data_IF_719134613799
#
_entry.id   IF_719134613799
#
_cell.length_a   1.000
_cell.length_b   1.000
_cell.length_c   1.000
_cell.angle_alpha   90.00
_cell.angle_beta   90.00
_cell.angle_gamma   90.00
#
_symmetry.space_group_name_H-M   'P 1'
#
loop_
_entity.id
_entity.type
_entity.pdbx_description
1 polymer ?
#
# COMPACT_ATOMS: atom_id res chain seq x y z
N UNK A 1 -39.70 18.51 27.70
CA UNK A 1 -39.90 18.14 25.65
C UNK A 1 -38.82 18.94 25.54
N UNK A 2 -37.98 19.96 27.07
CA UNK A 2 -36.61 20.11 26.06
C UNK A 2 -35.33 19.38 26.54
N UNK A 3 -35.40 18.15 27.67
CA UNK A 3 -34.59 17.39 27.49
C UNK A 3 -33.92 16.29 26.48
N UNK A 4 -34.69 16.25 25.89
CA UNK A 4 -34.42 15.28 24.62
C UNK A 4 -33.43 15.65 23.22
N UNK A 5 -33.93 17.11 23.30
CA UNK A 5 -33.17 17.76 22.44
C UNK A 5 -31.66 17.89 22.28
N UNK A 6 -31.80 18.05 23.57
CA UNK A 6 -30.09 18.06 24.03
C UNK A 6 -29.40 16.90 24.16
N UNK A 7 -30.19 15.88 24.14
CA UNK A 7 -28.98 14.20 23.86
C UNK A 7 -29.14 13.96 22.48
N UNK A 8 -30.33 14.10 21.50
CA UNK A 8 -29.82 14.18 20.04
C UNK A 8 -29.12 14.90 19.86
N UNK A 9 -28.38 15.78 19.85
CA UNK A 9 -27.40 17.19 19.40
C UNK A 9 -26.53 16.36 19.84
N UNK A 10 -25.99 16.17 20.82
CA UNK A 10 -24.43 15.79 21.62
C UNK A 10 -24.00 14.43 20.81
N UNK A 11 -25.69 13.17 20.65
CA UNK A 11 -24.68 12.19 19.45
C UNK A 11 -24.76 12.44 18.58
N UNK A 12 -25.58 13.57 17.56
CA UNK A 12 -25.15 14.07 16.61
C UNK A 12 -23.46 15.13 16.16
N UNK A 13 -23.10 15.29 17.19
CA UNK A 13 -21.77 15.94 17.34
C UNK A 13 -20.55 15.14 17.64
N UNK A 14 -21.09 13.78 18.45
CA UNK A 14 -20.06 12.70 18.47
C UNK A 14 -19.59 11.79 17.34
N UNK A 15 -20.46 11.96 16.29
CA UNK A 15 -20.41 11.03 15.53
C UNK A 15 -19.95 11.37 13.94
N UNK A 16 -20.24 13.42 13.98
CA UNK A 16 -19.08 13.67 12.90
C UNK A 16 -17.91 14.17 14.15
N UNK A 17 -17.66 14.22 14.97
CA UNK A 17 -16.42 13.93 15.67
C UNK A 17 -15.33 12.89 15.21
N UNK A 18 -16.06 11.67 15.19
CA UNK A 18 -15.66 10.35 14.70
C UNK A 18 -15.57 10.01 13.74
N UNK A 19 -16.07 10.98 12.57
CA UNK A 19 -15.87 10.92 11.34
C UNK A 19 -14.49 11.27 10.96
N UNK A 20 -14.52 12.66 11.42
CA UNK A 20 -13.21 13.48 11.14
C UNK A 20 -12.27 12.92 11.57
N UNK A 21 -12.30 11.68 12.88
CA UNK A 21 -11.29 11.23 13.00
C UNK A 21 -10.54 9.70 12.24
N UNK A 22 -11.43 9.48 11.38
CA UNK A 22 -11.43 8.00 10.51
C UNK A 22 -10.21 8.60 9.20
N UNK A 23 -10.88 10.06 7.87
CA UNK A 23 -10.23 10.65 7.89
C UNK A 23 -8.48 10.92 7.98
N UNK A 24 -8.69 11.58 9.10
CA UNK A 24 -7.30 12.57 9.18
C UNK A 24 -5.97 10.95 9.73
N UNK A 25 -6.74 9.72 9.52
CA UNK A 25 -5.56 8.70 10.08
C UNK A 25 -4.50 8.40 9.18
N UNK A 26 -5.18 8.90 7.88
CA UNK A 26 -4.22 7.44 6.53
C UNK A 26 -2.95 8.02 6.25
N UNK A 27 -3.02 9.57 6.01
CA UNK A 27 -1.85 10.19 5.53
C UNK A 27 -0.99 11.01 6.23
N UNK A 28 -1.27 11.49 7.70
CA UNK A 28 -0.59 12.09 8.54
C UNK A 28 0.69 11.05 9.29
N UNK A 29 0.56 9.61 9.05
CA UNK A 29 1.29 9.06 9.59
C UNK A 29 2.31 8.37 8.77
N UNK A 30 2.52 8.76 7.39
CA UNK A 30 3.16 7.75 6.02
C UNK A 30 2.23 6.56 5.35
N UNK A 31 1.09 6.37 6.29
CA UNK A 31 0.56 5.32 6.35
C UNK A 31 -0.24 5.76 4.43
N UNK A 32 0.05 4.98 3.42
CA UNK A 32 -0.69 4.62 1.61
C UNK A 32 -1.72 3.24 2.11
N UNK A 33 -2.93 3.63 2.75
CA UNK A 33 -3.49 2.32 2.76
C UNK A 33 -4.72 1.72 2.00
N UNK A 34 -4.50 2.58 0.79
CA UNK A 34 -5.70 2.48 -0.18
C UNK A 34 -4.90 3.19 -1.98
N UNK A 35 -5.19 2.31 -2.91
CA UNK A 35 -4.59 2.47 -3.74
C UNK A 35 -4.51 3.92 -4.39
N UNK A 36 -5.55 4.92 -4.30
CA UNK A 36 -5.40 6.76 -3.61
C UNK A 36 -5.37 6.93 -2.87
N UNK A 37 -4.72 6.41 -1.84
CA UNK A 37 -4.32 6.95 -0.70
C UNK A 37 -5.18 7.13 0.78
N UNK A 38 -6.31 7.28 -0.04
CA UNK A 38 -7.57 7.13 0.75
C UNK A 38 -9.27 7.27 -0.07
N UNK A 39 -9.78 6.85 0.72
CA UNK A 39 -11.10 6.73 0.20
C UNK A 39 -11.69 7.91 -1.12
N UNK A 40 -11.28 9.02 -0.97
CA UNK A 40 -11.25 9.61 -1.42
C UNK A 40 -10.64 9.57 -3.67
N UNK A 41 -9.48 8.94 -2.94
CA UNK A 41 -8.49 9.02 -3.95
C UNK A 41 -7.93 10.30 -4.64
N UNK A 42 -7.48 11.01 -3.49
CA UNK A 42 -7.08 12.42 -3.91
C UNK A 42 -5.14 12.29 -4.47
N UNK A 43 -4.97 11.09 -3.73
CA UNK A 43 -3.58 10.51 -4.33
C UNK A 43 -2.66 12.09 -4.02
N UNK A 44 -3.04 12.39 -2.50
CA UNK A 44 -2.52 13.43 -1.71
C UNK A 44 -1.81 12.56 -0.46
N UNK A 45 -0.52 13.02 -0.17
CA UNK A 45 0.33 13.03 0.81
C UNK A 45 0.86 13.91 1.31
N UNK A 46 0.82 14.37 3.00
CA UNK A 46 0.67 15.76 3.74
C UNK A 46 2.58 15.67 3.88
N UNK A 47 3.20 14.69 3.54
CA UNK A 47 4.76 14.50 3.90
C UNK A 47 5.45 15.24 3.47
N UNK A 48 6.46 15.81 3.96
CA UNK A 48 7.23 17.08 3.47
C UNK A 48 8.30 17.47 3.38
N UNK A 49 9.10 15.80 3.92
CA UNK A 49 10.29 15.23 4.33
C UNK A 49 11.10 15.83 2.61
N UNK A 50 10.79 15.58 1.28
CA UNK A 50 10.97 16.08 0.10
C UNK A 50 10.40 17.07 -0.34
N UNK A 51 11.27 18.32 -0.64
CA UNK A 51 11.21 18.90 -1.24
C UNK A 51 12.46 19.57 -2.10
N UNK A 52 12.19 20.68 -2.68
CA UNK A 52 12.61 21.49 -3.66
C UNK A 52 14.58 21.76 -3.73
N UNK A 53 14.69 21.92 -2.03
CA UNK A 53 16.17 21.63 -1.45
C UNK A 53 16.86 20.63 -1.49
N UNK A 54 16.38 18.94 -1.61
CA UNK A 54 16.87 18.03 -1.32
C UNK A 54 16.39 16.76 -2.12
N UNK A 55 15.68 17.26 -3.54
CA UNK A 55 15.19 15.72 -4.71
C UNK A 55 16.06 15.76 -5.19
N UNK A 56 16.70 16.59 -5.63
CA UNK A 56 18.36 16.15 -6.95
C UNK A 56 19.10 15.43 -5.65
N UNK A 57 19.22 15.41 -4.53
CA UNK A 57 19.80 14.53 -3.48
C UNK A 57 19.29 13.04 -3.60
N UNK A 58 18.16 12.76 -3.37
CA UNK A 58 17.76 11.48 -3.47
C UNK A 58 18.61 10.00 -4.32
N UNK A 59 18.13 9.27 -3.41
CA UNK A 59 18.95 8.12 -3.88
C UNK A 59 18.22 6.57 -3.57
N UNK A 60 18.39 5.21 -4.69
CA UNK A 60 17.96 4.51 -4.69
C UNK A 60 18.13 3.69 -3.17
N UNK A 61 16.95 4.04 -2.35
CA UNK A 61 17.47 3.40 -1.20
C UNK A 61 17.68 1.45 -1.31
N UNK A 62 16.74 0.94 -2.27
CA UNK A 62 17.45 -0.31 -2.73
C UNK A 62 16.22 -0.80 -4.17
N UNK A 63 16.49 -1.90 -4.63
CA UNK A 63 15.98 -2.50 -5.85
C UNK A 63 15.67 -4.05 -5.45
N UNK A 64 14.18 -4.60 -6.06
CA UNK A 64 13.99 -6.04 -5.96
C UNK A 64 13.56 -6.21 -7.99
N UNK A 65 13.74 -7.56 -8.04
CA UNK A 65 13.10 -8.03 -9.36
C UNK A 65 11.68 -7.88 -9.45
N UNK A 66 10.95 -7.59 -10.12
CA UNK A 66 9.70 -7.84 -10.58
C UNK A 66 9.50 -9.10 -10.51
N UNK A 67 10.04 -10.29 -10.69
CA UNK A 67 10.23 -11.68 -10.36
C UNK A 67 11.50 -12.46 -9.82
N UNK A 68 11.31 -12.74 -8.70
CA UNK A 68 12.60 -13.84 -8.54
C UNK A 68 13.08 -14.74 -9.68
N UNK A 69 13.91 -14.36 -9.59
CA UNK A 69 15.55 -15.07 -10.83
C UNK A 69 15.63 -16.61 -10.53
N UNK A 70 15.15 -16.96 -9.32
CA UNK A 70 14.53 -18.71 -9.37
C UNK A 70 13.50 -19.39 -9.80
N UNK A 71 12.48 -18.15 -10.05
CA UNK A 71 11.60 -18.82 -10.41
C UNK A 71 11.54 -18.80 -12.28
N UNK A 72 11.85 -18.29 -12.76
CA UNK A 72 12.43 -17.99 -14.09
C UNK A 72 13.24 -18.84 -14.41
N UNK A 73 14.31 -19.39 -13.64
CA UNK A 73 15.10 -21.03 -13.69
C UNK A 73 14.11 -21.75 -13.89
N UNK A 74 12.97 -21.75 -12.39
CA UNK A 74 12.28 -23.12 -12.74
C UNK A 74 11.27 -23.52 -13.24
N UNK A 75 10.33 -22.41 -13.94
CA UNK A 75 9.73 -21.93 -15.09
C UNK A 75 10.04 -21.47 -15.93
N UNK A 76 10.76 -21.78 -16.87
CA UNK A 76 11.47 -21.28 -18.52
C UNK A 76 10.34 -20.37 -19.61
N UNK A 77 9.13 -20.79 -19.23
CA UNK A 77 8.08 -20.80 -20.00
C UNK A 77 6.97 -19.54 -19.42
N UNK A 78 7.88 -19.12 -18.30
CA UNK A 78 7.06 -18.21 -17.49
C UNK A 78 7.10 -16.69 -18.21
N UNK A 79 6.01 -16.24 -18.43
CA UNK A 79 5.79 -14.93 -19.36
C UNK A 79 5.49 -13.71 -18.44
N UNK A 80 6.08 -12.74 -18.45
CA UNK A 80 6.29 -11.68 -17.26
C UNK A 80 5.50 -10.53 -18.09
N UNK A 81 4.24 -9.99 -17.81
CA UNK A 81 3.49 -8.73 -18.33
C UNK A 81 5.07 -7.94 -18.39
N UNK A 82 5.05 -7.35 -19.86
CA UNK A 82 5.79 -5.84 -19.39
C UNK A 82 5.30 -4.93 -18.95
N UNK A 83 3.96 -4.41 -18.73
CA UNK A 83 3.04 -3.70 -18.47
C UNK A 83 2.93 -4.08 -16.53
N UNK A 84 3.69 -4.01 -16.04
CA UNK A 84 3.74 -4.08 -14.50
C UNK A 84 2.97 -2.86 -14.15
N UNK A 85 2.11 -2.59 -13.46
CA UNK A 85 1.30 -1.94 -12.76
C UNK A 85 0.71 -1.71 -11.84
N UNK A 86 1.27 -1.27 -10.80
CA UNK A 86 0.57 -1.42 -9.06
C UNK A 86 1.01 -0.23 -8.33
N UNK A 87 0.29 0.08 -7.05
CA UNK A 87 0.24 0.61 -6.13
C UNK A 87 0.97 0.07 -5.29
N UNK A 88 1.58 -0.13 -4.47
CA UNK A 88 2.48 -0.03 -3.43
C UNK A 88 1.73 0.28 -2.28
N UNK A 89 1.28 -0.37 -1.20
CA UNK A 89 0.36 -0.06 0.06
C UNK A 89 1.64 -0.02 1.20
N UNK A 90 1.42 1.08 2.35
CA UNK A 90 2.22 1.48 3.27
C UNK A 90 1.34 0.86 4.39
N UNK A 91 1.37 0.04 5.01
CA UNK A 91 0.48 0.03 6.47
C UNK A 91 1.27 -0.80 7.21
N UNK A 92 1.25 0.12 8.13
CA UNK A 92 2.24 -0.61 9.71
C UNK A 92 3.43 -0.53 10.04
N UNK A 93 3.99 0.56 9.21
CA UNK A 93 6.03 0.28 9.17
C UNK A 93 6.17 -1.31 8.03
N UNK A 94 4.79 -1.56 7.06
CA UNK A 94 5.07 -2.49 6.24
C UNK A 94 5.00 -1.94 4.72
N UNK A 95 5.47 -2.27 3.57
CA UNK A 95 5.47 -1.86 2.72
C UNK A 95 4.74 -3.09 1.42
N UNK A 96 3.56 -3.32 1.13
CA UNK A 96 3.12 -4.41 0.49
C UNK A 96 3.17 -4.18 -1.30
N UNK A 97 3.68 -5.26 -1.71
CA UNK A 97 3.89 -4.67 -3.34
C UNK A 97 3.40 -6.06 -4.12
N UNK A 98 2.72 -6.42 -5.11
CA UNK A 98 2.78 -7.50 -6.06
C UNK A 98 3.80 -7.37 -6.30
N UNK A 99 4.48 -8.50 -7.28
CA UNK A 99 5.18 -8.99 -8.00
C UNK A 99 4.51 -9.07 -9.62
N UNK A 100 5.62 -9.08 -10.65
CA UNK A 100 4.62 -9.11 -11.94
C UNK A 100 4.15 -10.89 -12.50
N UNK A 101 4.57 -11.43 -11.76
CA UNK A 101 3.38 -13.04 -11.45
C UNK A 101 2.26 -13.10 -10.19
N UNK A 102 1.87 -11.83 -9.91
CA UNK A 102 0.68 -11.60 -9.33
C UNK A 102 0.62 -12.10 -7.76
N UNK A 103 2.01 -12.44 -7.18
CA UNK A 103 2.22 -12.92 -5.73
C UNK A 103 2.52 -11.25 -5.24
N UNK A 104 1.57 -11.60 -3.63
CA UNK A 104 1.83 -10.24 -2.71
C UNK A 104 2.73 -10.59 -2.16
N UNK A 105 3.20 -9.36 -2.10
CA UNK A 105 5.40 -9.41 -0.84
C UNK A 105 5.01 -8.47 0.15
N UNK A 106 5.63 -9.06 1.10
CA UNK A 106 5.78 -7.77 2.12
C UNK A 106 7.10 -7.65 2.15
N UNK A 107 7.69 -6.22 2.72
CA UNK A 107 9.01 -5.67 2.90
C UNK A 107 8.97 -4.82 3.89
N UNK A 108 10.43 -4.85 4.73
CA UNK A 108 10.99 -4.00 5.07
C UNK A 108 10.77 -2.22 4.89
N UNK A 109 10.47 -1.33 4.26
CA UNK A 109 10.28 -0.29 3.78
C UNK A 109 12.12 0.30 3.72
N UNK A 110 12.38 0.46 4.69
CA UNK A 110 14.20 1.12 4.79
C UNK A 110 15.23 0.18 3.78
N UNK A 111 15.15 -1.24 4.44
CA UNK A 111 15.77 -2.16 3.71
C UNK A 111 15.84 -2.47 2.36
N UNK A 112 14.60 -2.77 2.58
CA UNK A 112 13.67 -3.86 1.09
C UNK A 112 13.60 -5.37 1.70
N UNK A 113 13.96 -5.64 2.79
CA UNK A 113 13.88 -6.85 3.39
C UNK A 113 12.74 -7.67 3.07
N UNK A 114 12.72 -8.70 2.25
CA UNK A 114 11.47 -9.74 2.04
C UNK A 114 10.89 -10.22 3.15
N UNK A 115 10.16 -10.19 3.89
CA UNK A 115 9.33 -10.17 5.23
C UNK A 115 8.55 -12.04 4.84
N UNK A 116 7.61 -11.73 3.64
CA UNK A 116 6.83 -13.08 3.09
C UNK A 116 6.84 -12.95 1.31
N UNK A 117 6.12 -13.93 1.06
CA UNK A 117 5.50 -13.42 -0.65
C UNK A 117 4.11 -14.86 -0.59
N UNK A 118 3.04 -14.77 -0.73
CA UNK A 118 2.17 -15.37 -0.99
C UNK A 118 1.26 -15.00 -2.42
N UNK A 119 0.57 -16.28 -2.78
CA UNK A 119 -0.32 -15.94 -3.70
C UNK A 119 -1.68 -15.34 -2.91
N UNK A 120 -2.69 -14.08 -3.73
CA UNK A 120 -3.80 -13.88 -3.37
C UNK A 120 -4.79 -14.91 -2.81
N UNK A 121 -4.65 -15.64 -3.81
CA UNK A 121 -6.08 -16.71 -3.70
C UNK A 121 -5.14 -18.00 -4.00
N UNK A 122 -5.10 -19.03 -2.89
CA UNK A 122 -5.21 -20.64 -3.00
C UNK A 122 -3.95 -20.72 -3.99
N UNK A 123 -3.71 -20.11 -5.22
CA UNK A 123 -2.95 -20.26 -6.62
C UNK A 123 -1.35 -20.88 -6.68
N UNK A 124 -1.09 -21.80 -6.97
CA UNK A 124 0.44 -22.21 -6.68
C UNK A 124 0.57 -21.26 -7.98
N UNK A 125 2.22 -21.35 -7.65
CA UNK A 125 3.02 -20.70 -8.51
C UNK A 125 2.80 -21.11 -10.08
N UNK A 126 2.59 -22.61 -9.97
CA UNK A 126 2.67 -23.62 -11.29
C UNK A 126 1.46 -23.03 -11.98
N UNK A 127 0.49 -22.47 -11.40
CA UNK A 127 -1.07 -21.67 -11.94
C UNK A 127 -0.65 -20.44 -12.22
N UNK A 128 0.22 -19.37 -11.61
CA UNK A 128 0.26 -18.29 -11.95
C UNK A 128 1.13 -18.26 -13.56
N UNK A 129 2.26 -19.28 -13.71
CA UNK A 129 2.82 -19.31 -14.52
C UNK A 129 2.45 -20.05 -15.47
N UNK A 130 1.20 -20.83 -15.80
CA UNK A 130 0.75 -20.87 -17.14
C UNK A 130 0.28 -19.97 -18.51
N UNK A 131 0.94 -20.36 -19.21
CA UNK A 131 0.33 -19.24 -20.50
C UNK A 131 -1.04 -19.03 -20.77
#
# INVERSE_FOLDING_TARGET
>A
MRRGLWALAALAAAGWMALDRLEAQSSATGQWRAVGGDPGYTRYSPLDQINRGNVARLTVAWRKPGVDPGLKQQFKELRVSGNFRSTPLMINGVLYAPNAVGLIRAFGPGSGEQRWEQAPFAQTIEEVSRP
#
